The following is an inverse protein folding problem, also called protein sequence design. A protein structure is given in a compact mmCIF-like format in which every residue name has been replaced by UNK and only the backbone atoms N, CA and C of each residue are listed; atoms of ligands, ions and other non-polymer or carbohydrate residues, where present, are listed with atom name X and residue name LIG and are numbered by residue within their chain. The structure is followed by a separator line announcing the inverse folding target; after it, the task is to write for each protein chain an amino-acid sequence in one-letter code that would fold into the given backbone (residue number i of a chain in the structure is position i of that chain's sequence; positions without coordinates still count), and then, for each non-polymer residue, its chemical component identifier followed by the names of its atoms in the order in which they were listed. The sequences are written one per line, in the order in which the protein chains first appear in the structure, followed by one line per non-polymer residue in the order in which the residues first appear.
data_IF_398628669435
#
_entry.id   IF_398628669435
#
_cell.length_a   1.000
_cell.length_b   1.000
_cell.length_c   1.000
_cell.angle_alpha   90.00
_cell.angle_beta   90.00
_cell.angle_gamma   90.00
#
_symmetry.space_group_name_H-M   'P 1'
#
loop_
_entity.id
_entity.type
_entity.pdbx_description
1 polymer ?
#
# COMPACT_ATOMS: atom_id res chain seq x y z
N UNK A 1 -18.88 -4.74 4.85
CA UNK A 1 -17.65 -4.99 4.08
C UNK A 1 -16.57 -4.02 3.59
N UNK A 2 -15.21 -3.72 3.84
CA UNK A 2 -14.80 -2.65 2.88
C UNK A 2 -14.79 -2.96 1.43
N UNK A 3 -15.63 -1.63 1.02
CA UNK A 3 -15.24 -1.22 -0.39
C UNK A 3 -14.72 -0.65 -1.23
N UNK A 4 -14.42 -0.41 -2.08
CA UNK A 4 -13.52 1.15 -3.17
C UNK A 4 -14.31 1.15 -4.52
N UNK A 5 -14.68 2.44 -4.69
CA UNK A 5 -15.45 2.63 -5.73
C UNK A 5 -14.63 3.17 -6.64
N UNK A 6 -14.23 3.27 -7.62
CA UNK A 6 -12.74 3.70 -8.46
C UNK A 6 -14.31 4.85 -9.39
N UNK A 7 -13.92 5.62 -9.88
CA UNK A 7 -14.30 7.35 -10.82
C UNK A 7 -15.10 6.35 -11.58
N UNK A 8 -14.18 5.25 -12.36
CA UNK A 8 -14.25 4.55 -13.51
C UNK A 8 -15.63 3.65 -13.56
N UNK A 9 -16.65 3.65 -12.43
CA UNK A 9 -17.41 2.87 -12.13
C UNK A 9 -17.04 1.46 -11.29
N UNK A 10 -15.97 0.91 -11.40
CA UNK A 10 -14.84 -0.60 -11.29
C UNK A 10 -15.29 -0.73 -9.37
N UNK A 11 -15.89 -1.54 -8.55
CA UNK A 11 -15.75 -1.93 -6.92
C UNK A 11 -14.61 -2.79 -6.61
N UNK A 12 -13.55 -1.90 -6.28
CA UNK A 12 -12.69 -2.69 -5.54
C UNK A 12 -12.86 -3.13 -4.20
N UNK A 13 -12.96 -4.65 -4.07
CA UNK A 13 -13.11 -5.34 -2.60
C UNK A 13 -12.62 -5.44 -1.99
N UNK A 14 -12.13 -4.86 -0.98
CA UNK A 14 -11.48 -4.53 0.37
C UNK A 14 -10.96 -5.22 1.49
N UNK A 15 -11.77 -6.70 1.34
CA UNK A 15 -11.82 -7.72 2.74
C UNK A 15 -11.34 -8.78 2.13
N UNK A 16 -10.60 -8.69 0.62
CA UNK A 16 -10.24 -10.08 0.18
C UNK A 16 -8.88 -10.20 0.86
N UNK A 17 -8.27 -9.84 2.37
CA UNK A 17 -6.78 -10.12 2.46
C UNK A 17 -5.76 -9.23 1.79
N UNK A 18 -4.91 -9.56 0.77
CA UNK A 18 -3.99 -9.11 0.19
C UNK A 18 -4.35 -9.06 -1.16
N UNK A 19 -5.24 -8.21 -1.83
CA UNK A 19 -5.71 -8.18 -3.39
C UNK A 19 -4.73 -7.57 -3.97
N UNK A 20 -4.65 -8.29 -5.47
CA UNK A 20 -3.84 -7.63 -6.47
C UNK A 20 -3.78 -6.14 -6.58
N UNK A 21 -4.38 -5.44 -6.75
CA UNK A 21 -4.83 -4.12 -6.32
C UNK A 21 -4.10 -3.13 -5.53
N UNK A 22 -4.30 -3.97 -4.38
CA UNK A 22 -3.25 -3.30 -3.39
C UNK A 22 -1.64 -3.09 -3.20
N UNK A 23 -1.50 -2.13 -3.10
CA UNK A 23 -0.23 -1.95 -3.40
C UNK A 23 0.18 -1.07 -2.26
N UNK A 24 1.95 -1.07 -1.50
CA UNK A 24 2.50 -0.14 -0.45
C UNK A 24 3.63 0.89 -1.22
N UNK A 25 3.46 1.91 -1.04
CA UNK A 25 4.39 2.76 -1.28
C UNK A 25 5.27 3.11 0.34
N UNK A 26 6.41 2.76 -0.08
CA UNK A 26 7.31 2.82 1.16
C UNK A 26 8.73 3.57 0.25
N UNK A 27 9.35 4.83 1.11
CA UNK A 27 10.38 5.53 0.73
C UNK A 27 11.74 4.52 0.79
N UNK A 28 12.55 4.73 -0.11
CA UNK A 28 14.03 3.79 -0.32
C UNK A 28 14.67 3.94 0.05
N UNK A 29 14.65 5.05 0.94
CA UNK A 29 15.42 4.88 2.63
C UNK A 29 15.12 4.08 3.60
N UNK A 30 13.64 4.00 4.04
CA UNK A 30 13.44 3.61 4.91
C UNK A 30 13.40 1.66 4.75
N UNK A 31 13.63 1.51 3.01
CA UNK A 31 13.87 -0.27 2.80
C UNK A 31 15.21 -0.29 2.89
N UNK A 32 15.77 0.65 3.10
CA UNK A 32 17.37 0.63 2.87
C UNK A 32 17.76 0.10 4.66
N UNK A 33 16.87 1.12 5.73
CA UNK A 33 16.87 1.05 6.60
C UNK A 33 16.75 -0.33 7.36
N UNK A 34 15.37 -0.78 6.66
CA UNK A 34 15.06 -2.08 7.59
C UNK A 34 16.18 -3.43 7.04
N UNK A 35 16.60 -3.02 5.89
CA UNK A 35 17.93 -3.93 5.63
C UNK A 35 18.76 -3.93 6.26
N UNK A 36 19.43 -2.89 6.67
CA UNK A 36 20.59 -2.44 7.45
C UNK A 36 19.74 -3.37 8.85
N UNK A 37 18.97 -3.17 9.93
CA UNK A 37 18.44 -4.05 10.51
C UNK A 37 18.53 -5.70 10.60
N UNK A 38 18.19 -5.83 9.72
CA UNK A 38 18.07 -7.10 9.64
C UNK A 38 19.23 -8.26 9.44
N UNK A 39 20.47 -7.48 9.17
CA UNK A 39 21.74 -7.75 8.96
C UNK A 39 22.36 -7.74 10.37
N UNK A 40 21.88 -6.96 10.98
CA UNK A 40 22.73 -6.70 12.38
C UNK A 40 22.07 -6.83 13.73
N UNK A 41 20.48 -7.18 13.37
CA UNK A 41 19.62 -8.03 14.63
C UNK A 41 18.83 -9.33 14.04
N UNK A 42 19.63 -10.24 14.76
CA UNK A 42 18.90 -11.57 14.61
C UNK A 42 17.60 -11.86 14.95
N UNK A 43 17.00 -11.23 15.78
CA UNK A 43 15.59 -11.47 16.56
C UNK A 43 14.77 -10.47 15.73
N UNK A 44 14.49 -10.04 14.43
CA UNK A 44 13.67 -9.19 13.71
C UNK A 44 12.89 -10.20 13.02
N UNK A 45 11.45 -10.82 13.21
CA UNK A 45 10.70 -11.84 12.32
C UNK A 45 9.87 -11.43 11.84
N UNK A 46 8.88 -11.90 10.95
CA UNK A 46 8.00 -11.67 10.26
C UNK A 46 6.81 -10.28 10.77
N UNK A 47 6.94 -10.83 11.74
CA UNK A 47 5.88 -9.81 12.46
C UNK A 47 6.62 -8.46 12.65
N UNK A 48 7.76 -8.57 13.35
CA UNK A 48 8.40 -7.10 13.23
C UNK A 48 8.74 -6.55 11.86
N UNK A 49 9.33 -7.09 10.72
CA UNK A 49 9.37 -6.66 9.34
C UNK A 49 8.01 -5.71 9.02
N UNK A 50 6.60 -6.85 9.05
CA UNK A 50 5.74 -6.32 8.68
C UNK A 50 5.40 -4.74 9.53
N UNK A 51 5.57 -5.10 11.05
CA UNK A 51 4.92 -3.73 11.88
C UNK A 51 5.79 -2.27 11.07
N UNK A 52 7.07 -3.03 10.82
CA UNK A 52 8.27 -1.83 10.25
C UNK A 52 7.68 -1.07 9.03
N UNK A 53 7.46 -2.22 8.36
CA UNK A 53 6.85 -1.37 6.85
C UNK A 53 5.63 -0.66 6.87
N UNK A 54 4.62 -1.09 7.94
CA UNK A 54 3.16 -0.46 8.28
C UNK A 54 3.38 1.07 8.97
N UNK A 55 4.73 1.19 9.30
CA UNK A 55 4.69 2.26 10.39
C UNK A 55 5.23 3.46 9.06
N UNK A 56 5.60 3.13 8.23
CA UNK A 56 5.84 4.12 6.78
C UNK A 56 5.71 3.97 5.24
N UNK A 57 4.85 3.08 5.32
CA UNK A 57 4.26 2.99 3.57
C UNK A 57 2.76 3.54 3.66
N UNK A 58 2.34 3.70 2.43
CA UNK A 58 1.26 4.56 2.08
C UNK A 58 0.41 3.57 1.54
N UNK A 59 -0.54 3.21 1.50
CA UNK A 59 -1.52 2.45 0.70
C UNK A 59 -1.63 2.76 -0.20
N UNK A 60 -1.83 1.79 -1.38
CA UNK A 60 -2.39 2.39 -2.70
C UNK A 60 -3.25 1.42 -3.45
N UNK A 61 -4.46 2.14 -3.98
CA UNK A 61 -5.24 1.54 -4.48
C UNK A 61 -5.19 1.23 -5.99
N UNK A 62 -4.53 0.36 -6.66
CA UNK A 62 -4.70 0.46 -8.61
C UNK A 62 -5.86 0.26 -9.23
N UNK A 63 -6.67 0.69 -9.81
CA UNK A 63 -8.00 0.08 -10.34
C UNK A 63 -7.23 -0.71 -11.51
N UNK A 64 -8.02 -1.62 -11.42
CA UNK A 64 -7.73 -2.98 -12.62
C UNK A 64 -8.14 -2.87 -14.18
N UNK A 65 -9.34 -1.68 -13.70
CA UNK A 65 -10.10 -1.46 -14.97
C UNK A 65 -9.32 -0.06 -15.61
N UNK A 66 -9.18 1.06 -14.55
CA UNK A 66 -8.57 2.30 -15.92
C UNK A 66 -7.43 2.58 -15.32
N UNK A 67 -6.56 1.94 -14.52
CA UNK A 67 -5.17 2.01 -14.33
C UNK A 67 -5.17 3.46 -13.22
N UNK A 68 -6.10 4.17 -12.46
CA UNK A 68 -6.36 4.89 -11.70
C UNK A 68 -5.87 4.54 -10.30
N UNK A 69 -4.57 5.55 -9.72
CA UNK A 69 -4.06 4.79 -8.79
C UNK A 69 -4.96 5.96 -7.73
N UNK A 70 -5.16 5.54 -6.49
CA UNK A 70 -6.03 5.59 -5.30
C UNK A 70 -4.90 5.74 -4.13
N UNK A 71 -4.82 7.01 -3.62
CA UNK A 71 -3.73 6.88 -2.23
C UNK A 71 -4.19 7.68 -1.04
N UNK A 72 -4.19 6.64 -0.04
CA UNK A 72 -4.83 6.58 0.99
C UNK A 72 -3.84 7.46 1.95
N UNK A 73 -4.83 8.90 2.01
CA UNK A 73 -3.96 9.95 2.71
C UNK A 73 -4.35 9.99 4.26
N UNK A 74 -5.18 9.12 4.97
CA UNK A 74 -5.72 8.68 6.20
C UNK A 74 -6.73 9.39 6.47
N UNK A 75 -7.53 9.04 7.38
CA UNK A 75 -8.55 9.56 7.80
C UNK A 75 -9.91 9.76 6.56
N UNK A 76 -9.89 8.91 5.93
CA UNK A 76 -10.91 8.56 4.73
C UNK A 76 -10.35 8.90 3.62
N UNK A 77 -9.97 9.84 3.83
CA UNK A 77 -9.08 11.35 2.59
C UNK A 77 -8.79 10.09 1.62
N UNK A 78 -8.73 10.37 0.16
CA UNK A 78 -8.27 9.45 -0.71
C UNK A 78 -7.60 10.46 -1.94
N UNK A 79 -6.56 10.23 -2.65
CA UNK A 79 -5.86 11.04 -3.92
C UNK A 79 -6.00 10.09 -4.79
N UNK A 80 -6.81 10.62 -5.84
CA UNK A 80 -6.53 9.72 -7.29
C UNK A 80 -5.82 10.59 -8.30
N UNK A 81 -4.98 9.79 -8.76
CA UNK A 81 -3.53 10.28 -10.14
C UNK A 81 -4.49 8.99 -11.15
N UNK A 82 -4.48 9.65 -12.61
CA UNK A 82 -4.26 9.08 -13.82
C UNK A 82 -3.32 8.87 -14.42
N UNK A 83 -3.73 8.08 -14.89
CA UNK A 83 -1.80 7.15 -15.87
C UNK A 83 -2.13 9.10 -17.14
N UNK A 84 -0.77 9.38 -17.45
CA UNK A 84 -0.97 10.76 -18.05
C UNK A 84 -0.17 9.75 -19.62
N UNK A 85 -0.82 10.06 -20.56
CA UNK A 85 -0.29 9.29 -22.01
C UNK A 85 0.30 10.43 -22.50
#
# INVERSE_FOLDING_TARGET
MPKFACRCGYVMNLSNGSPDFELALVPERCIDEIGEKLDVDNNINSERFFELIDEVKTTVYRCPSCGRVHFDEGAGVFRAFVPEF
#
